data_IF_747856717768
#
_entry.id   IF_747856717768
#
_cell.length_a   1.000
_cell.length_b   1.000
_cell.length_c   1.000
_cell.angle_alpha   90.00
_cell.angle_beta   90.00
_cell.angle_gamma   90.00
#
_symmetry.space_group_name_H-M   'P 1'
#
loop_
_entity.id
_entity.type
_entity.pdbx_description
1 polymer ?
#
# COMPACT_ATOMS: atom_id res chain seq x y z
N UNK A 1 -25.06 -35.30 2.25
CA UNK A 1 -24.74 -33.62 2.30
C UNK A 1 -25.43 -33.33 1.46
N UNK A 2 -26.25 -32.14 1.62
CA UNK A 2 -26.89 -31.35 1.02
C UNK A 2 -26.02 -30.19 -0.23
N UNK A 3 -26.46 -29.69 -0.97
CA UNK A 3 -25.64 -28.80 -1.96
C UNK A 3 -25.32 -27.39 -1.05
N UNK A 4 -26.31 -27.16 -0.65
CA UNK A 4 -26.38 -25.58 0.85
C UNK A 4 -25.44 -25.93 1.49
N UNK A 5 -24.94 -27.19 2.11
CA UNK A 5 -24.16 -27.00 3.18
C UNK A 5 -22.49 -27.32 2.80
N UNK A 6 -22.49 -27.68 1.17
CA UNK A 6 -21.26 -27.01 0.75
C UNK A 6 -20.73 -25.65 -0.23
N UNK A 7 -21.85 -25.52 -0.66
CA UNK A 7 -21.85 -23.75 -0.92
C UNK A 7 -21.85 -22.63 0.50
N UNK A 8 -22.20 -23.51 1.65
CA UNK A 8 -22.26 -22.38 2.68
C UNK A 8 -20.70 -22.41 3.41
N UNK A 9 -20.19 -23.48 2.70
CA UNK A 9 -18.61 -23.83 2.94
C UNK A 9 -18.04 -22.90 2.40
N UNK A 10 -18.32 -22.98 0.71
CA UNK A 10 -17.26 -22.24 -0.16
C UNK A 10 -17.39 -20.27 0.24
N UNK A 11 -18.88 -19.82 0.72
CA UNK A 11 -18.57 -18.80 0.93
C UNK A 11 -18.02 -18.50 2.22
N UNK A 12 -17.94 -19.18 3.30
CA UNK A 12 -17.41 -18.93 4.39
C UNK A 12 -15.78 -19.10 4.27
N UNK A 13 -15.30 -19.59 3.25
CA UNK A 13 -14.11 -19.85 2.58
C UNK A 13 -13.45 -19.04 2.17
N UNK A 14 -14.53 -18.01 1.05
CA UNK A 14 -14.11 -17.05 0.45
C UNK A 14 -14.55 -15.65 1.30
N UNK A 15 -15.14 -15.64 2.47
CA UNK A 15 -15.25 -14.43 3.27
C UNK A 15 -13.98 -14.60 3.98
N UNK A 16 -13.27 -15.60 4.18
CA UNK A 16 -12.16 -15.99 5.01
C UNK A 16 -11.16 -15.58 3.85
N UNK A 17 -10.81 -15.77 2.83
CA UNK A 17 -9.76 -15.40 1.74
C UNK A 17 -9.62 -13.43 1.30
N UNK A 18 -11.16 -13.08 1.66
CA UNK A 18 -11.56 -11.42 1.16
C UNK A 18 -10.74 -10.91 2.81
N UNK A 19 -10.90 -11.41 3.16
CA UNK A 19 -10.64 -10.76 4.73
C UNK A 19 -9.25 -10.58 5.15
N UNK A 20 -8.78 -11.80 4.69
CA UNK A 20 -7.33 -12.36 4.82
C UNK A 20 -6.37 -11.26 3.46
N UNK A 21 -7.25 -11.37 2.38
CA UNK A 21 -6.70 -9.72 1.39
C UNK A 21 -6.31 -8.84 2.25
N UNK A 22 -7.93 -8.41 2.66
CA UNK A 22 -7.95 -6.92 3.34
C UNK A 22 -6.92 -6.77 4.64
N UNK A 23 -6.97 -7.75 5.61
CA UNK A 23 -5.80 -7.28 6.23
C UNK A 23 -4.49 -7.96 6.01
N UNK A 24 -4.11 -8.55 4.75
CA UNK A 24 -2.37 -8.22 4.40
C UNK A 24 -2.10 -7.13 3.82
N UNK A 25 -2.89 -6.77 3.17
CA UNK A 25 -3.09 -5.30 2.45
C UNK A 25 -2.71 -4.43 3.48
N UNK A 26 -3.77 -4.16 4.33
CA UNK A 26 -3.27 -3.23 5.42
C UNK A 26 -2.12 -3.41 6.33
N UNK A 27 -1.67 -4.26 6.06
CA UNK A 27 -0.19 -4.52 6.91
C UNK A 27 0.90 -3.81 6.52
N UNK A 28 0.72 -4.42 4.94
CA UNK A 28 1.63 -3.54 3.77
C UNK A 28 1.71 -2.28 3.97
N UNK A 29 0.56 -1.68 3.78
CA UNK A 29 -0.16 -0.19 3.66
C UNK A 29 0.81 0.45 4.83
N UNK A 30 0.38 -0.09 5.87
CA UNK A 30 0.81 0.29 7.20
C UNK A 30 2.59 0.70 7.24
N UNK A 31 3.02 -0.77 6.97
CA UNK A 31 4.81 -1.20 6.97
C UNK A 31 5.36 -0.08 5.87
N UNK A 32 4.46 0.36 4.95
CA UNK A 32 5.59 1.10 3.82
C UNK A 32 5.37 2.45 4.76
N UNK A 33 3.71 3.18 4.86
CA UNK A 33 3.48 3.96 5.28
C UNK A 33 4.46 4.67 6.76
N UNK A 34 5.14 4.01 7.42
CA UNK A 34 6.15 3.96 8.59
C UNK A 34 7.31 4.84 7.48
N UNK A 35 7.87 4.12 6.61
CA UNK A 35 9.05 4.63 6.38
C UNK A 35 8.90 5.73 5.05
N UNK A 36 7.77 6.10 4.40
CA UNK A 36 7.48 7.24 3.60
C UNK A 36 7.56 8.51 4.73
N UNK A 37 6.91 8.40 6.15
CA UNK A 37 6.82 9.12 7.32
C UNK A 37 8.11 9.65 7.53
N UNK A 38 8.85 8.56 7.52
CA UNK A 38 10.37 9.21 7.97
C UNK A 38 11.13 10.14 6.78
N UNK A 39 10.61 9.40 5.46
CA UNK A 39 10.97 10.43 4.68
C UNK A 39 10.78 11.27 4.81
N UNK A 40 9.04 12.11 4.64
CA UNK A 40 9.13 13.44 4.85
C UNK A 40 9.34 13.69 6.30
N UNK A 41 10.05 13.25 7.53
CA UNK A 41 10.63 13.71 8.50
C UNK A 41 11.87 14.19 8.29
N UNK A 42 12.62 13.43 7.22
CA UNK A 42 13.87 13.61 7.02
C UNK A 42 14.01 15.05 6.05
N UNK A 43 13.08 14.99 4.94
CA UNK A 43 12.88 16.31 4.38
C UNK A 43 12.44 17.48 4.75
N UNK A 44 11.64 17.54 6.09
CA UNK A 44 11.66 18.54 6.67
C UNK A 44 12.65 18.84 7.24
N UNK A 45 13.11 17.91 8.20
CA UNK A 45 14.35 18.41 8.86
C UNK A 45 16.05 18.88 7.54
N UNK A 46 15.83 18.20 6.82
CA UNK A 46 17.37 19.05 5.82
C UNK A 46 16.21 20.38 5.69
N UNK A 47 15.09 20.81 5.41
CA UNK A 47 14.78 22.14 5.31
C UNK A 47 14.67 23.28 6.43
N UNK A 48 14.83 22.94 7.37
CA UNK A 48 15.24 23.26 8.62
C UNK A 48 16.73 23.52 8.62
N UNK A 49 17.44 22.65 8.74
CA UNK A 49 18.61 22.77 8.40
C UNK A 49 19.10 23.96 7.53
N UNK A 50 18.84 24.17 6.18
CA UNK A 50 19.36 24.63 5.03
C UNK A 50 18.68 26.01 5.61
N UNK A 51 17.33 26.36 6.13
CA UNK A 51 17.09 27.52 6.58
C UNK A 51 18.10 28.27 7.22
N UNK A 52 18.42 27.45 8.54
CA UNK A 52 19.61 27.73 9.56
C UNK A 52 20.54 28.32 9.29
N UNK A 53 21.35 27.58 7.93
CA UNK A 53 22.57 28.02 7.54
C UNK A 53 22.30 29.51 6.47
N UNK A 54 21.13 29.44 5.96
CA UNK A 54 20.63 30.63 4.91
C UNK A 54 20.99 31.94 6.01
N UNK A 55 19.84 31.69 7.41
CA UNK A 55 19.80 32.55 8.13
C UNK A 55 21.38 33.04 9.21
N UNK A 56 22.26 32.53 8.78
CA UNK A 56 23.59 32.39 9.57
C UNK A 56 24.77 33.28 8.60
N UNK A 57 24.82 32.72 7.08
CA UNK A 57 25.78 33.59 6.33
C UNK A 57 25.07 34.50 5.34
N UNK A 58 25.85 35.66 5.77
CA UNK A 58 25.83 36.82 4.80
C UNK A 58 26.39 36.63 3.38
N UNK A 59 25.41 36.52 2.28
CA UNK A 59 25.90 35.82 0.95
C UNK A 59 27.41 35.59 0.61
N UNK A 60 27.66 35.10 -0.43
CA UNK A 60 28.60 34.70 -1.15
C UNK A 60 27.65 34.44 -2.52
N UNK A 61 27.49 34.95 -3.82
CA UNK A 61 26.72 34.52 -4.68
C UNK A 61 26.64 32.79 -4.82
N UNK A 62 27.59 32.22 -5.17
CA UNK A 62 27.84 30.32 -5.67
C UNK A 62 27.00 29.79 -4.66
N UNK A 63 27.90 29.98 -3.35
CA UNK A 63 26.41 29.48 -2.17
C UNK A 63 25.17 29.53 -2.22
N UNK A 64 24.76 30.96 -2.65
CA UNK A 64 23.16 31.44 -2.68
C UNK A 64 22.13 30.16 -3.61
N UNK A 65 23.56 29.82 -4.77
CA UNK A 65 22.66 28.90 -6.02
C UNK A 65 22.48 27.22 -5.75
N UNK A 66 24.13 27.28 -4.79
CA UNK A 66 24.01 25.95 -4.12
C UNK A 66 22.81 24.98 -2.66
N UNK A 67 22.25 26.84 -2.19
CA UNK A 67 21.39 26.69 -1.31
C UNK A 67 20.12 26.48 -1.97
N UNK A 68 19.54 27.50 -3.01
CA UNK A 68 18.65 27.49 -3.54
C UNK A 68 17.98 25.87 -4.52
N UNK A 69 19.35 24.72 -5.18
CA UNK A 69 18.97 23.41 -5.67
C UNK A 69 18.46 22.78 -4.34
N UNK A 70 19.70 23.12 -3.25
CA UNK A 70 19.02 21.94 -1.83
C UNK A 70 17.61 22.18 -1.36
N UNK A 71 17.49 23.54 -1.56
CA UNK A 71 15.66 24.13 -0.85
C UNK A 71 15.16 23.36 -2.35
N UNK A 72 14.99 23.43 -3.46
CA UNK A 72 14.17 23.01 -4.63
C UNK A 72 13.98 21.08 -4.39
N UNK A 73 15.17 20.68 -4.53
CA UNK A 73 15.10 19.20 -4.37
C UNK A 73 14.20 18.88 -3.05
N UNK A 74 14.28 19.46 -1.59
CA UNK A 74 13.82 19.05 -0.55
C UNK A 74 12.48 19.11 -0.78
N UNK A 75 12.02 20.78 -1.06
CA UNK A 75 10.51 20.96 -1.58
C UNK A 75 10.37 19.55 -2.47
N UNK A 76 10.90 19.15 -3.61
CA UNK A 76 10.24 18.16 -4.56
C UNK A 76 9.98 17.14 -3.74
N UNK A 77 10.86 16.38 -3.06
CA UNK A 77 10.69 15.50 -1.95
C UNK A 77 9.71 15.42 -1.26
N UNK A 78 9.63 16.41 -1.03
CA UNK A 78 8.77 17.11 0.25
C UNK A 78 6.66 16.93 -0.57
N UNK A 79 6.52 17.06 -1.78
CA UNK A 79 5.89 17.08 -2.61
C UNK A 79 5.04 15.25 -2.71
N UNK A 80 6.39 14.80 -3.26
CA UNK A 80 6.42 13.40 -3.26
C UNK A 80 5.77 12.74 -1.75
N UNK A 81 6.26 12.95 -1.12
CA UNK A 81 5.75 12.65 0.54
C UNK A 81 4.31 12.71 0.56
N UNK A 82 4.36 14.17 0.58
CA UNK A 82 2.41 14.31 0.49
C UNK A 82 1.58 13.80 -0.80
N UNK A 83 2.37 13.12 -1.54
CA UNK A 83 1.52 12.35 -2.54
C UNK A 83 1.54 10.95 -1.81
N UNK A 84 2.47 10.50 -1.02
CA UNK A 84 2.31 9.07 -0.39
C UNK A 84 1.21 9.19 0.45
N UNK A 85 0.77 10.33 1.53
CA UNK A 85 0.01 10.06 2.48
C UNK A 85 -1.60 10.24 2.00
N UNK A 86 -1.46 11.17 0.68
CA UNK A 86 -3.11 10.74 -0.03
C UNK A 86 -3.03 9.41 -0.72
N UNK A 87 -2.17 8.81 -1.32
CA UNK A 87 -1.99 7.42 -1.63
C UNK A 87 -2.56 6.07 -0.94
N UNK A 88 -1.92 6.48 0.63
CA UNK A 88 -2.35 5.85 1.83
C UNK A 88 -3.78 6.18 2.57
N UNK A 89 -4.16 6.91 2.30
CA UNK A 89 -5.22 7.63 2.25
C UNK A 89 -6.10 7.02 1.63
N UNK A 90 -6.54 7.31 0.39
CA UNK A 90 -7.36 6.74 -0.51
C UNK A 90 -7.09 4.82 -0.66
N UNK A 91 -5.87 4.21 -0.20
CA UNK A 91 -5.75 2.89 -0.14
C UNK A 91 -6.81 2.12 1.47
N UNK A 92 -6.82 3.06 2.21
CA UNK A 92 -6.99 2.97 3.51
C UNK A 92 -8.71 2.96 3.43
N UNK A 93 -9.16 3.80 2.49
CA UNK A 93 -10.55 4.18 2.53
C UNK A 93 -11.09 3.19 1.30
N UNK A 94 -10.22 2.32 0.08
CA UNK A 94 -10.90 1.37 -0.53
C UNK A 94 -11.19 -0.18 0.35
N UNK A 95 -9.62 0.15 1.44
CA UNK A 95 -9.81 -1.60 2.30
C UNK A 95 -11.17 -1.36 3.20
N UNK A 96 -11.52 -0.30 3.78
CA UNK A 96 -13.02 0.39 4.95
C UNK A 96 -13.80 -0.18 3.57
N UNK A 97 -13.98 0.43 2.34
CA UNK A 97 -15.16 0.43 1.53
C UNK A 97 -15.00 -1.48 1.25
N UNK A 98 -14.38 -2.31 0.84
CA UNK A 98 -14.84 -3.22 0.61
C UNK A 98 -14.70 -3.92 2.37
N UNK A 99 -14.22 -4.44 2.98
CA UNK A 99 -14.89 -4.17 4.33
C UNK A 99 -15.75 -4.33 4.88
N UNK A 100 -16.58 -2.96 4.91
CA UNK A 100 -18.14 -2.83 4.62
C UNK A 100 -19.17 -3.39 3.96
N UNK A 101 -18.91 -3.44 2.78
CA UNK A 101 -19.47 -4.72 1.64
C UNK A 101 -19.26 -5.74 1.87
N UNK A 102 -18.15 -6.84 2.42
CA UNK A 102 -18.36 -7.88 2.59
C UNK A 102 -18.82 -8.03 3.84
N UNK A 103 -19.00 -7.08 5.11
CA UNK A 103 -19.74 -7.20 6.75
C UNK A 103 -21.37 -7.27 6.15
N UNK A 104 -21.91 -6.68 4.62
CA UNK A 104 -23.06 -6.08 4.10
C UNK A 104 -23.41 -7.94 3.57
N UNK A 105 -22.86 -8.33 2.92
CA UNK A 105 -22.93 -9.65 1.72
C UNK A 105 -22.91 -10.42 2.69
N UNK A 106 -22.32 -11.10 3.63
CA UNK A 106 -22.01 -11.57 5.15
C UNK A 106 -23.63 -11.72 5.91
N UNK A 107 -24.07 -10.60 5.91
CA UNK A 107 -25.24 -10.26 6.76
C UNK A 107 -26.32 -10.89 5.43
N UNK A 108 -26.54 -10.52 4.86
CA UNK A 108 -27.88 -11.22 3.53
C UNK A 108 -27.63 -12.03 3.05
N UNK A 109 -28.08 -13.13 3.81
CA UNK A 109 -28.61 -14.45 3.35
C UNK A 109 -28.96 -14.98 1.95
N UNK A 110 -30.17 -13.90 1.37
CA UNK A 110 -30.91 -14.22 0.13
C UNK A 110 -29.35 -13.53 -0.82
N UNK A 111 -28.72 -12.93 -0.71
CA UNK A 111 -27.51 -12.48 -1.95
C UNK A 111 -26.11 -13.36 -1.50
N UNK A 112 -26.32 -14.08 -0.33
CA UNK A 112 -24.87 -14.91 0.33
C UNK A 112 -24.73 -16.06 -0.91
N UNK A 113 -25.59 -16.14 -1.76
CA UNK A 113 -25.59 -17.46 -2.73
C UNK A 113 -25.39 -16.68 -4.10
N UNK A 114 -24.98 -14.98 -4.28
CA UNK A 114 -24.82 -14.25 -5.74
C UNK A 114 -22.76 -14.55 -5.94
N UNK A 115 -22.69 -15.21 -6.91
CA UNK A 115 -21.08 -15.52 -6.92
C UNK A 115 -20.84 -14.12 -7.32
N UNK A 116 -21.25 -13.32 -8.28
CA UNK A 116 -21.11 -12.10 -9.07
C UNK A 116 -20.98 -11.25 -7.92
N UNK A 117 -21.33 -11.20 -6.70
CA UNK A 117 -21.14 -10.11 -5.53
C UNK A 117 -19.92 -10.23 -5.17
N UNK A 118 -19.51 -11.68 -4.85
CA UNK A 118 -18.14 -12.26 -4.71
C UNK A 118 -17.01 -11.49 -5.72
N UNK A 119 -17.50 -11.98 -6.84
CA UNK A 119 -16.18 -11.82 -8.10
C UNK A 119 -15.69 -10.38 -8.07
N UNK A 120 -17.02 -9.31 -7.56
CA UNK A 120 -17.22 -7.96 -7.49
C UNK A 120 -16.47 -7.54 -6.38
N UNK A 121 -16.48 -7.82 -5.15
CA UNK A 121 -15.81 -7.63 -4.37
C UNK A 121 -14.35 -7.63 -4.46
N UNK A 122 -13.93 -8.78 -4.81
CA UNK A 122 -12.79 -9.45 -5.64
C UNK A 122 -11.85 -8.84 -5.98
N UNK A 123 -12.93 -8.13 -7.45
CA UNK A 123 -12.21 -7.13 -8.83
C UNK A 123 -12.08 -5.90 -8.24
N UNK A 124 -12.67 -5.35 -7.07
CA UNK A 124 -12.73 -3.99 -6.47
C UNK A 124 -11.18 -3.97 -5.60
N UNK A 125 -11.00 -5.32 -4.72
CA UNK A 125 -10.15 -5.27 -3.86
C UNK A 125 -8.92 -5.38 -4.77
N UNK A 126 -8.90 -6.31 -5.77
CA UNK A 126 -7.71 -6.27 -6.87
C UNK A 126 -7.32 -4.65 -7.83
N UNK A 127 -8.41 -3.94 -7.86
CA UNK A 127 -8.38 -3.00 -8.50
C UNK A 127 -7.73 -1.72 -7.47
N UNK A 128 -7.42 -1.71 -6.22
CA UNK A 128 -7.03 -1.35 -5.22
C UNK A 128 -5.35 -1.41 -4.86
N UNK A 129 -4.86 -2.29 -5.57
CA UNK A 129 -3.43 -2.59 -5.34
C UNK A 129 -2.90 -2.05 -6.92
N UNK A 130 -1.78 -1.59 -6.45
CA UNK A 130 -0.95 -0.68 -7.67
C UNK A 130 0.48 -1.08 -8.28
N UNK A 131 0.90 -1.96 -7.48
CA UNK A 131 2.02 -2.61 -7.79
C UNK A 131 1.83 -3.91 -8.08
N UNK A 132 2.74 -4.66 -9.03
CA UNK A 132 2.80 -5.99 -9.16
C UNK A 132 2.69 -6.57 -8.03
N UNK A 133 3.80 -6.90 -7.42
CA UNK A 133 4.20 -7.43 -5.98
C UNK A 133 2.64 -7.03 -5.32
N UNK A 134 1.83 -6.35 -5.12
CA UNK A 134 0.89 -6.65 -4.56
C UNK A 134 -0.30 -7.33 -5.29
N UNK A 135 -0.13 -7.04 -6.28
CA UNK A 135 -1.18 -8.33 -7.34
C UNK A 135 -0.47 -9.80 -7.25
N UNK A 136 0.72 -10.18 -7.01
CA UNK A 136 1.00 -11.30 -6.49
C UNK A 136 1.07 -12.02 -5.41
N UNK A 137 0.85 -11.46 -4.51
CA UNK A 137 0.53 -11.11 -3.08
C UNK A 137 -1.13 -11.64 -3.23
N UNK A 138 -1.82 -11.24 -4.20
CA UNK A 138 -3.61 -11.50 -4.23
C UNK A 138 -3.21 -12.81 -4.58
N UNK A 139 -2.84 -12.78 -5.81
CA UNK A 139 -3.14 -14.11 -6.59
C UNK A 139 -2.51 -15.36 -5.48
N UNK A 140 -1.57 -15.12 -4.82
CA UNK A 140 -1.04 -15.98 -3.51
C UNK A 140 -1.97 -16.59 -2.67
N UNK A 141 -2.60 -15.30 -2.67
CA UNK A 141 -3.83 -16.04 -1.46
C UNK A 141 -4.92 -15.88 -1.77
N UNK A 142 -5.01 -15.86 -3.37
CA UNK A 142 -6.32 -16.62 -4.07
C UNK A 142 -5.96 -18.19 -4.18
N UNK A 143 -4.77 -18.21 -4.59
CA UNK A 143 -4.01 -20.02 -4.47
C UNK A 143 -4.15 -20.35 -3.21
N UNK A 144 -4.91 -19.82 -1.88
CA UNK A 144 -4.46 -20.42 -0.90
C UNK A 144 -3.42 -20.69 0.24
N UNK A 145 -1.97 -19.88 -0.16
CA UNK A 145 -0.98 -19.74 0.25
C UNK A 145 -1.79 -18.54 1.76
N UNK A 146 -0.77 -18.77 2.72
CA UNK A 146 -0.87 -18.09 3.78
C UNK A 146 -0.50 -16.78 4.05
N UNK A 147 -1.00 -15.54 4.83
CA UNK A 147 -0.27 -14.19 4.67
C UNK A 147 0.81 -14.67 5.17
N UNK A 148 1.24 -15.30 5.99
CA UNK A 148 3.24 -15.08 6.28
C UNK A 148 3.93 -15.58 4.97
N UNK A 149 3.56 -16.34 3.69
CA UNK A 149 4.00 -16.83 2.81
C UNK A 149 3.84 -15.63 1.65
N UNK A 150 2.09 -15.02 1.74
CA UNK A 150 2.23 -14.06 0.74
C UNK A 150 3.27 -12.83 1.11
N UNK A 151 3.58 -12.36 2.10
CA UNK A 151 4.43 -11.22 3.06
C UNK A 151 5.42 -11.33 2.90
N UNK A 152 6.08 -13.30 2.88
CA UNK A 152 7.48 -13.31 2.66
C UNK A 152 7.77 -13.51 0.94
N UNK A 153 6.80 -13.56 -0.12
CA UNK A 153 6.85 -13.64 -1.54
C UNK A 153 7.14 -11.58 -1.73
N UNK A 154 6.23 -11.20 -1.11
CA UNK A 154 6.85 -9.44 -1.07
C UNK A 154 8.07 -9.45 -1.03
N UNK A 155 8.37 -9.21 -0.30
CA UNK A 155 9.80 -9.22 0.58
C UNK A 155 10.97 -9.90 -0.58
N UNK A 156 10.54 -11.10 -1.02
CA UNK A 156 11.44 -11.49 -2.45
C UNK A 156 11.55 -10.59 -3.27
N UNK A 157 10.20 -10.11 -4.04
CA UNK A 157 10.15 -9.54 -5.14
C UNK A 157 10.68 -8.42 -4.93
N UNK A 158 10.63 -7.62 -3.64
CA UNK A 158 11.30 -6.33 -3.40
C UNK A 158 12.91 -5.90 -3.38
N UNK A 159 12.84 -7.37 -2.84
CA UNK A 159 14.81 -7.52 -2.92
C UNK A 159 15.09 -7.68 -4.21
N UNK A 160 15.05 -8.66 -5.03
CA UNK A 160 14.93 -8.62 -6.22
C UNK A 160 15.27 -7.73 -7.05
N UNK A 161 13.87 -6.75 -6.60
CA UNK A 161 13.60 -5.27 -7.57
C UNK A 161 15.16 -4.30 -7.46
N UNK A 162 15.57 -4.39 -6.07
CA UNK A 162 16.04 -4.10 -5.15
C UNK A 162 17.73 -4.42 -6.06
N UNK A 163 17.87 -5.33 -6.23
CA UNK A 163 19.35 -6.66 -6.92
C UNK A 163 19.73 -5.95 -8.12
N UNK A 164 18.19 -5.86 -9.49
CA UNK A 164 18.44 -5.80 -10.65
C UNK A 164 18.76 -3.85 -10.82
N UNK A 165 18.47 -3.26 -10.06
CA UNK A 165 18.41 -2.26 -10.22
C UNK A 165 19.54 -1.40 -9.75
N UNK A 166 20.40 -2.73 -8.84
CA UNK A 166 22.42 -2.51 -8.52
C UNK A 166 22.90 -3.01 -9.48
N UNK A 167 22.33 -4.58 -10.54
CA UNK A 167 23.51 -4.49 -11.62
C UNK A 167 23.75 -3.75 -12.56
N UNK A 168 22.68 -2.35 -13.06
CA UNK A 168 22.49 -1.53 -13.82
C UNK A 168 23.65 -0.57 -13.69
N UNK A 169 24.60 -0.43 -12.91
CA UNK A 169 25.65 0.71 -12.78
C UNK A 169 26.72 0.44 -12.84
#
# INVERSE_FOLDING_TARGET
MDQQQQDLFCFRSEASRLLLLCNTQLTLSLSQSDQDILELSRVFQNLADICSKLENEKSTSSKLDELHQQIQHSVNNGVMAFQFYDRLTQQLSHIQQTMDQLSHLIQDNDNLADEDKWQGLRTQLKNSYSMESEHQIFHAIMDGKTKQQALELHRQLEQQQHDDDVELF
#
